data_IF_807692502479
#
_entry.id   IF_807692502479
#
_cell.length_a   1.000
_cell.length_b   1.000
_cell.length_c   1.000
_cell.angle_alpha   90.00
_cell.angle_beta   90.00
_cell.angle_gamma   90.00
#
_symmetry.space_group_name_H-M   'P 1'
#
loop_
_entity.id
_entity.type
_entity.pdbx_description
1 polymer ?
#
# COMPACT_ATOMS: atom_id res chain seq x y z
N UNK A 1 -17.02 2.42 8.77
CA UNK A 1 -15.94 3.58 7.95
C UNK A 1 -16.90 4.96 7.15
N UNK A 2 -16.79 5.64 7.68
CA UNK A 2 -17.52 7.13 7.06
C UNK A 2 -16.46 6.90 5.56
N UNK A 3 -17.38 7.56 4.55
CA UNK A 3 -16.68 6.84 2.97
C UNK A 3 -16.04 7.89 2.75
N UNK A 4 -15.10 7.35 1.42
CA UNK A 4 -13.69 8.27 1.63
C UNK A 4 -14.36 9.39 0.67
N UNK A 5 -13.87 10.46 0.79
CA UNK A 5 -13.93 11.67 -0.19
C UNK A 5 -13.28 11.06 -1.40
N UNK A 6 -13.59 11.78 -2.57
CA UNK A 6 -13.54 11.03 -4.37
C UNK A 6 -11.68 11.54 -3.68
N UNK A 7 -11.70 12.76 -3.30
CA UNK A 7 -10.58 12.87 -3.83
C UNK A 7 -9.57 12.00 -3.02
N UNK A 8 -9.80 11.14 -2.18
CA UNK A 8 -9.04 10.63 -0.84
C UNK A 8 -9.32 8.95 -1.77
N UNK A 9 -10.17 8.68 -2.43
CA UNK A 9 -10.56 7.86 -3.37
C UNK A 9 -9.39 7.61 -4.69
N UNK A 10 -9.02 9.20 -5.30
CA UNK A 10 -8.32 8.76 -6.63
C UNK A 10 -6.90 8.69 -5.83
N UNK A 11 -6.78 9.46 -4.98
CA UNK A 11 -5.48 8.91 -4.50
C UNK A 11 -5.07 7.76 -3.86
N UNK A 12 -5.94 7.07 -3.40
CA UNK A 12 -5.65 5.51 -2.97
C UNK A 12 -5.67 4.66 -4.46
N UNK A 13 -6.85 4.91 -5.48
CA UNK A 13 -6.45 4.71 -6.77
C UNK A 13 -5.01 4.18 -7.47
N UNK A 14 -4.71 5.32 -7.37
CA UNK A 14 -3.57 6.16 -7.60
C UNK A 14 -2.80 5.09 -7.29
N UNK A 15 -2.63 5.31 -5.94
CA UNK A 15 -1.25 4.15 -4.94
C UNK A 15 -1.79 2.72 -5.52
N UNK A 16 -2.92 2.39 -5.93
CA UNK A 16 -3.21 0.31 -6.08
C UNK A 16 -2.15 1.23 -8.01
N UNK A 17 -2.47 1.34 -8.37
CA UNK A 17 -1.85 1.42 -9.79
C UNK A 17 -0.10 1.40 -9.87
N UNK A 18 0.29 2.48 -9.27
CA UNK A 18 1.76 2.05 -9.03
C UNK A 18 2.23 1.08 -8.52
N UNK A 19 1.51 0.35 -7.18
CA UNK A 19 2.22 -1.45 -7.01
C UNK A 19 1.42 -1.98 -8.07
N UNK A 20 0.58 -1.72 -9.09
CA UNK A 20 0.05 -2.82 -10.33
C UNK A 20 1.02 -2.77 -11.32
N UNK A 21 1.56 -1.57 -11.84
CA UNK A 21 2.32 -1.03 -12.82
C UNK A 21 4.38 -1.68 -12.17
N UNK A 22 4.58 -1.97 -11.01
CA UNK A 22 5.81 -2.59 -10.87
C UNK A 22 5.81 -3.91 -11.02
N UNK A 23 4.29 -4.63 -10.31
CA UNK A 23 3.92 -6.08 -10.28
C UNK A 23 4.11 -6.49 -11.57
N UNK A 24 3.38 -5.57 -13.34
CA UNK A 24 3.73 -6.04 -13.93
C UNK A 24 4.81 -5.80 -15.07
N UNK A 25 5.87 -5.16 -14.59
CA UNK A 25 7.67 -4.76 -14.90
C UNK A 25 7.44 -3.29 -15.68
N UNK A 26 6.36 -2.66 -15.22
CA UNK A 26 6.08 -1.20 -16.09
C UNK A 26 6.47 -0.06 -15.36
N UNK A 27 7.74 -0.41 -15.24
CA UNK A 27 8.41 0.98 -14.11
C UNK A 27 8.45 2.37 -14.67
N UNK A 28 8.35 2.43 -15.88
CA UNK A 28 7.78 3.89 -16.69
C UNK A 28 6.37 4.39 -16.06
N UNK A 29 5.74 3.08 -16.20
CA UNK A 29 3.85 3.74 -15.74
C UNK A 29 4.03 3.83 -14.25
N UNK A 30 4.52 2.98 -13.51
CA UNK A 30 4.94 3.30 -12.32
C UNK A 30 5.55 4.75 -11.77
N UNK A 31 6.23 5.54 -12.13
CA UNK A 31 7.08 6.46 -12.08
C UNK A 31 6.22 7.53 -12.81
N UNK A 32 5.09 7.69 -13.80
CA UNK A 32 4.26 8.70 -14.00
C UNK A 32 3.18 8.63 -13.26
N UNK A 33 2.50 7.57 -12.91
CA UNK A 33 1.55 7.42 -11.94
C UNK A 33 2.34 7.83 -9.96
N UNK A 34 3.39 8.31 -9.68
CA UNK A 34 4.36 8.48 -9.13
C UNK A 34 4.14 10.14 -8.91
N UNK A 35 4.69 10.40 -10.27
CA UNK A 35 4.80 11.55 -10.10
C UNK A 35 3.37 12.38 -10.51
N UNK A 36 2.07 11.78 -10.44
CA UNK A 36 0.91 12.42 -10.46
C UNK A 36 0.32 12.95 -9.19
N UNK A 37 1.06 12.66 -8.06
CA UNK A 37 0.55 13.43 -6.81
C UNK A 37 0.79 14.58 -6.46
N UNK A 38 -0.45 15.49 -6.39
CA UNK A 38 -0.47 16.73 -6.09
C UNK A 38 0.67 17.32 -5.03
N UNK A 39 1.02 16.23 -4.48
CA UNK A 39 2.03 16.95 -3.14
C UNK A 39 2.22 15.27 -2.54
N UNK A 40 3.64 15.49 -1.21
CA UNK A 40 3.81 14.14 -1.11
C UNK A 40 3.08 13.79 0.40
N UNK A 41 2.04 14.50 0.88
CA UNK A 41 1.18 14.82 1.97
C UNK A 41 0.19 13.63 1.33
N UNK A 42 -0.47 13.87 -0.06
CA UNK A 42 -0.97 13.19 -0.57
C UNK A 42 -0.71 12.20 -1.01
N UNK A 43 0.28 11.65 -1.47
CA UNK A 43 1.33 10.23 -1.66
C UNK A 43 1.22 9.57 -0.55
N UNK A 44 1.54 10.11 0.49
CA UNK A 44 2.25 8.62 2.02
C UNK A 44 0.21 9.29 2.09
N UNK A 45 -0.47 9.79 2.27
CA UNK A 45 -1.94 9.49 2.64
C UNK A 45 -2.67 8.23 1.34
N UNK A 46 -2.18 8.35 0.07
CA UNK A 46 -2.40 7.00 -1.11
C UNK A 46 -2.06 6.03 -0.06
N UNK A 47 -0.59 5.97 0.09
CA UNK A 47 -0.27 5.04 -0.09
C UNK A 47 -0.82 4.24 1.35
N UNK A 48 -0.92 5.03 2.63
CA UNK A 48 -1.31 4.42 4.19
C UNK A 48 -2.73 4.06 3.92
N UNK A 49 -3.67 4.94 2.93
CA UNK A 49 -4.80 4.09 3.45
C UNK A 49 -5.23 2.41 2.35
N UNK A 50 -4.43 2.69 1.28
CA UNK A 50 -4.25 1.42 0.22
C UNK A 50 -3.57 0.26 1.14
N UNK A 51 -2.64 0.69 2.01
CA UNK A 51 -1.94 -0.67 3.15
C UNK A 51 -3.45 -1.00 4.39
N UNK A 52 -4.34 0.28 4.57
CA UNK A 52 -5.39 0.09 5.43
C UNK A 52 -6.30 -1.01 5.06
N UNK A 53 -6.59 -0.81 3.70
CA UNK A 53 -7.55 -1.54 2.85
C UNK A 53 -6.84 -2.74 2.72
N UNK A 54 -5.71 -3.04 2.45
CA UNK A 54 -5.23 -4.40 2.09
C UNK A 54 -5.25 -5.12 3.48
N UNK A 55 -4.39 -4.74 4.21
CA UNK A 55 -4.80 -5.12 5.61
C UNK A 55 -6.21 -5.72 5.93
N UNK A 56 -7.05 -4.71 5.80
CA UNK A 56 -8.67 -4.94 5.91
C UNK A 56 -9.41 -6.44 5.42
N UNK A 57 -8.43 -6.19 4.17
CA UNK A 57 -8.93 -7.76 2.98
C UNK A 57 -8.39 -9.03 3.45
N UNK A 58 -7.28 -8.41 4.15
CA UNK A 58 -6.60 -10.25 5.06
C UNK A 58 -7.45 -10.37 5.96
N UNK A 59 -7.64 -8.99 7.03
CA UNK A 59 -8.58 -9.76 8.00
C UNK A 59 -9.80 -10.17 7.99
N UNK A 60 -10.66 -9.36 6.74
CA UNK A 60 -11.67 -10.59 6.62
C UNK A 60 -11.77 -11.78 6.12
N UNK A 61 -10.78 -12.16 5.48
CA UNK A 61 -10.29 -13.43 5.04
C UNK A 61 -9.65 -14.28 6.48
N UNK A 62 -8.98 -14.12 6.72
CA UNK A 62 -8.09 -14.95 7.78
C UNK A 62 -8.62 -15.17 9.08
N UNK A 63 -9.47 -14.39 9.52
CA UNK A 63 -9.78 -14.32 11.54
C UNK A 63 -9.45 -13.68 12.00
N UNK A 64 -7.79 -13.21 11.98
CA UNK A 64 -6.88 -12.99 12.58
C UNK A 64 -7.53 -11.57 13.24
N UNK A 65 -7.12 -10.61 13.95
CA UNK A 65 -6.84 -10.11 14.68
C UNK A 65 -6.13 -8.90 13.74
N UNK A 66 -6.27 -7.36 13.80
CA UNK A 66 -5.09 -6.17 13.20
C UNK A 66 -4.07 -6.36 13.67
N UNK A 67 -3.65 -6.72 14.84
CA UNK A 67 -2.47 -6.64 15.66
C UNK A 67 -1.96 -8.13 15.49
N UNK A 68 -2.47 -9.28 15.35
CA UNK A 68 -1.69 -10.21 14.84
C UNK A 68 -0.58 -10.18 13.25
N UNK A 69 -1.92 -9.32 12.07
CA UNK A 69 -1.39 -9.33 10.91
C UNK A 69 -0.58 -7.83 11.08
N UNK A 70 -0.18 -7.52 11.75
CA UNK A 70 0.44 -6.41 11.97
C UNK A 70 1.95 -6.65 12.29
N UNK A 71 1.61 -7.66 12.92
CA UNK A 71 2.49 -8.32 14.04
C UNK A 71 3.75 -9.48 13.06
N UNK A 72 3.11 -10.03 12.19
CA UNK A 72 3.33 -11.42 10.79
C UNK A 72 3.95 -10.25 9.90
N UNK A 73 3.96 -9.09 9.98
CA UNK A 73 3.97 -8.01 8.90
C UNK A 73 5.62 -8.02 8.94
N UNK A 74 5.49 -7.44 10.67
CA UNK A 74 6.85 -6.85 10.94
C UNK A 74 7.72 -7.75 11.39
N UNK A 75 7.41 -9.17 11.17
CA UNK A 75 8.20 -10.45 11.25
C UNK A 75 8.75 -10.97 10.01
N UNK A 76 7.96 -10.77 8.99
CA UNK A 76 8.05 -10.77 7.19
C UNK A 76 9.35 -9.87 7.20
N UNK A 77 9.01 -8.54 7.35
CA UNK A 77 9.78 -7.46 7.24
C UNK A 77 11.76 -7.24 8.05
N UNK A 78 11.09 -7.56 9.28
CA UNK A 78 12.84 -8.36 9.99
C UNK A 78 13.27 -9.27 8.84
N UNK A 79 12.61 -10.39 8.35
CA UNK A 79 13.51 -11.34 7.95
C UNK A 79 14.07 -11.29 6.28
N UNK A 80 12.89 -10.32 5.59
CA UNK A 80 13.25 -10.02 3.85
C UNK A 80 15.05 -8.96 4.03
N UNK A 81 15.09 -8.21 5.39
CA UNK A 81 15.94 -6.88 5.62
C UNK A 81 17.39 -8.24 6.23
N UNK A 82 17.37 -8.79 6.55
CA UNK A 82 18.01 -9.52 7.00
C UNK A 82 18.61 -10.44 5.62
N UNK A 83 18.32 -10.74 4.88
CA UNK A 83 18.19 -11.88 3.61
C UNK A 83 19.13 -11.32 3.19
N UNK A 84 19.19 -9.92 2.23
CA UNK A 84 19.65 -8.77 1.23
C UNK A 84 21.22 -8.90 1.91
N UNK A 85 22.29 -9.49 1.10
CA UNK A 85 23.64 -9.27 1.73
C UNK A 85 23.97 -7.78 1.51
N UNK A 86 24.59 -7.10 2.51
CA UNK A 86 25.42 -5.64 2.40
C UNK A 86 25.88 -5.23 1.15
#
# INVERSE_FOLDING_TARGET
MTGYTPEAAEIVQRAAGVIAAKHRGDLAGAEELMSAFGSEQSRTLGFYLLADLALGLVKAQSRQSMDDLVRELSLLLANTVQSQPA
#
